data_IF_465040105219
#
_entry.id   IF_465040105219
#
_cell.length_a   1.000
_cell.length_b   1.000
_cell.length_c   1.000
_cell.angle_alpha   90.00
_cell.angle_beta   90.00
_cell.angle_gamma   90.00
#
_symmetry.space_group_name_H-M   'P 1'
#
loop_
_entity.id
_entity.type
_entity.pdbx_description
1 polymer ?
#
# COMPACT_ATOMS: atom_id res chain seq x y z
N UNK A 1 -8.08 16.53 3.48
CA UNK A 1 -8.75 15.39 3.02
C UNK A 1 -8.51 14.55 1.93
N UNK A 2 -8.67 13.49 1.32
CA UNK A 2 -8.49 12.85 0.50
C UNK A 2 -8.94 12.62 -0.86
N UNK A 3 -8.27 13.22 -2.19
CA UNK A 3 -9.33 13.65 -3.35
C UNK A 3 -8.90 12.54 -4.54
N UNK A 4 -9.42 11.33 -5.18
CA UNK A 4 -8.97 10.70 -5.91
C UNK A 4 -9.63 11.61 -7.50
N UNK A 5 -8.22 11.84 -8.48
CA UNK A 5 -8.17 12.13 -9.44
C UNK A 5 -7.55 11.53 -10.65
N UNK A 6 -7.97 11.67 -12.08
CA UNK A 6 -7.16 10.90 -13.16
C UNK A 6 -5.91 11.37 -13.27
N UNK A 7 -4.83 10.33 -13.71
CA UNK A 7 -3.47 10.34 -13.26
C UNK A 7 -3.33 12.11 -13.97
N UNK A 8 -3.47 12.36 -15.37
CA UNK A 8 -3.37 13.27 -16.08
C UNK A 8 -3.61 14.60 -15.25
N UNK A 9 -4.68 14.65 -14.34
CA UNK A 9 -5.13 15.97 -13.73
C UNK A 9 -4.32 16.09 -12.47
N UNK A 10 -3.38 14.56 -11.68
CA UNK A 10 -2.81 14.96 -10.73
C UNK A 10 -1.72 15.35 -11.44
N UNK A 11 -0.87 14.92 -12.34
CA UNK A 11 0.31 15.56 -13.26
C UNK A 11 -0.20 17.16 -13.10
N UNK A 12 -0.59 17.58 -13.88
CA UNK A 12 -1.10 19.22 -13.92
C UNK A 12 -1.06 19.72 -12.80
N UNK A 13 -1.84 19.08 -11.71
CA UNK A 13 -1.91 19.84 -10.27
C UNK A 13 -0.92 19.84 -9.74
N UNK A 14 0.40 18.58 -10.25
CA UNK A 14 1.62 18.78 -10.07
C UNK A 14 2.65 19.99 -10.09
N UNK A 15 1.88 20.05 -11.48
CA UNK A 15 3.25 20.83 -12.22
C UNK A 15 2.71 22.69 -11.96
N UNK A 16 1.27 22.84 -11.61
CA UNK A 16 1.18 24.15 -11.52
C UNK A 16 0.59 24.23 -9.82
N UNK A 17 0.91 22.95 -8.59
CA UNK A 17 1.28 23.62 -7.53
C UNK A 17 -0.24 24.24 -6.80
N UNK A 18 -1.31 24.13 -7.25
CA UNK A 18 -2.30 24.83 -7.19
C UNK A 18 -3.64 24.25 -7.57
N UNK A 19 -4.70 23.95 -6.83
CA UNK A 19 -6.13 23.68 -7.12
C UNK A 19 -6.76 24.64 -6.38
N UNK A 20 -7.45 25.33 -6.92
CA UNK A 20 -9.00 26.25 -6.24
C UNK A 20 -10.07 25.01 -5.31
N UNK A 21 -10.01 25.27 -4.26
CA UNK A 21 -11.11 24.98 -3.47
C UNK A 21 -11.63 25.88 -2.59
N UNK A 22 -12.68 26.49 -3.17
CA UNK A 22 -12.87 27.68 -2.62
C UNK A 22 -11.95 28.98 -2.54
N UNK A 23 -12.15 29.01 -0.88
CA UNK A 23 -11.06 30.05 -0.51
C UNK A 23 -9.29 29.47 -0.25
N UNK A 24 -9.42 28.41 -0.85
CA UNK A 24 -8.01 27.63 -0.32
C UNK A 24 -7.40 27.74 -1.76
N UNK A 25 -6.19 27.95 -1.71
CA UNK A 25 -5.12 27.72 -3.13
C UNK A 25 -3.96 26.69 -2.38
N UNK A 26 -3.67 25.86 -3.09
CA UNK A 26 -2.50 24.55 -2.33
C UNK A 26 -2.82 23.30 -2.64
N UNK A 27 -1.59 22.85 -3.44
CA UNK A 27 -1.78 21.27 -3.50
C UNK A 27 0.08 20.95 -3.13
N UNK A 28 -0.50 19.80 -2.49
CA UNK A 28 1.07 18.80 -2.11
C UNK A 28 0.74 17.63 -2.51
N UNK A 29 1.65 17.12 -3.53
CA UNK A 29 1.84 15.88 -3.57
C UNK A 29 2.22 15.41 -2.62
N UNK A 30 0.82 14.29 -2.36
CA UNK A 30 1.37 13.07 -1.04
C UNK A 30 2.81 11.99 -2.05
N UNK A 31 3.75 11.71 -0.88
CA UNK A 31 4.79 10.83 -1.29
C UNK A 31 4.41 9.74 -1.94
N UNK A 32 5.37 9.50 -3.01
CA UNK A 32 4.92 8.15 -3.14
C UNK A 32 4.77 6.91 -2.37
N UNK A 33 3.78 5.57 -2.84
CA UNK A 33 3.85 4.45 -1.97
C UNK A 33 4.62 3.95 -2.53
N UNK A 34 5.51 2.91 -1.50
CA UNK A 34 6.77 2.07 -1.39
C UNK A 34 5.98 0.87 -2.42
N UNK A 35 6.71 0.68 -3.36
CA UNK A 35 6.53 -0.77 -3.64
C UNK A 35 6.41 -1.39 -2.61
N UNK A 36 5.73 -2.38 -2.62
CA UNK A 36 5.37 -3.43 -1.71
C UNK A 36 5.26 -5.34 -2.26
N UNK A 37 5.53 -6.29 -2.11
CA UNK A 37 5.79 -7.50 -2.84
C UNK A 37 4.73 -8.18 -1.85
N UNK A 38 3.66 -8.72 -2.40
CA UNK A 38 2.46 -9.68 -2.21
C UNK A 38 2.89 -10.84 -1.82
N UNK A 39 4.25 -11.12 -2.18
CA UNK A 39 4.63 -12.64 -2.11
C UNK A 39 4.50 -12.78 -0.79
N UNK A 40 6.28 -11.93 -0.32
CA UNK A 40 6.98 -11.99 0.78
C UNK A 40 6.45 -10.70 1.62
N UNK A 41 6.14 -9.47 1.35
CA UNK A 41 5.73 -8.61 1.93
C UNK A 41 7.33 -7.34 2.26
N UNK A 42 7.74 -7.97 1.55
CA UNK A 42 9.06 -7.38 1.32
C UNK A 42 8.68 -5.63 0.76
N UNK A 43 9.71 -4.59 0.45
CA UNK A 43 9.60 -3.28 -0.18
C UNK A 43 10.54 -3.66 -0.98
N UNK A 44 10.67 -2.63 -2.47
CA UNK A 44 11.23 -2.69 -3.39
C UNK A 44 10.94 -3.22 -4.73
N UNK A 45 10.39 -4.28 -4.88
CA UNK A 45 9.81 -5.24 -5.50
C UNK A 45 8.68 -5.51 -5.52
N UNK A 46 8.14 -6.23 -6.79
CA UNK A 46 6.74 -6.86 -6.80
C UNK A 46 6.81 -8.52 -6.72
N UNK A 47 5.70 -9.11 -6.62
CA UNK A 47 5.94 -10.65 -6.53
C UNK A 47 6.51 -11.09 -7.74
N UNK A 48 6.30 -10.59 -8.63
CA UNK A 48 7.23 -11.09 -9.97
C UNK A 48 8.70 -10.97 -10.04
N UNK A 49 9.23 -10.18 -9.45
CA UNK A 49 10.48 -9.95 -9.33
C UNK A 49 11.07 -10.88 -7.53
N UNK A 50 10.66 -11.57 -7.18
CA UNK A 50 10.69 -11.69 -5.56
C UNK A 50 11.45 -12.83 -5.77
N UNK A 51 12.45 -12.98 -4.75
CA UNK A 51 13.69 -13.86 -4.82
C UNK A 51 13.55 -14.42 -3.47
N UNK A 52 12.41 -14.15 -2.39
CA UNK A 52 12.60 -14.95 -1.10
C UNK A 52 12.31 -16.17 -1.52
N UNK A 53 12.54 -17.18 -0.41
CA UNK A 53 12.07 -18.47 -0.55
C UNK A 53 10.80 -18.38 0.36
N UNK A 54 10.52 -17.44 1.28
CA UNK A 54 9.36 -17.19 2.09
C UNK A 54 7.73 -16.77 1.22
N UNK A 55 6.98 -17.70 1.01
CA UNK A 55 5.53 -17.38 0.75
C UNK A 55 4.55 -16.81 1.55
N UNK A 56 4.13 -15.68 1.40
CA UNK A 56 3.17 -15.22 2.31
C UNK A 56 2.04 -14.53 1.43
N UNK A 57 1.79 -15.94 0.73
CA UNK A 57 0.64 -15.34 -0.36
C UNK A 57 -1.22 -15.30 -0.17
N UNK A 58 -1.28 -15.47 1.23
CA UNK A 58 -2.51 -14.67 1.88
C UNK A 58 -2.09 -13.29 2.29
N UNK A 59 -2.45 -12.65 1.95
CA UNK A 59 -2.12 -10.83 2.39
C UNK A 59 -2.67 -10.55 4.01
N UNK A 60 -3.37 -11.41 4.62
CA UNK A 60 -4.11 -11.39 5.97
C UNK A 60 -3.42 -11.77 7.16
N UNK A 61 -3.04 -13.62 6.81
CA UNK A 61 -2.18 -14.25 7.80
C UNK A 61 -1.01 -14.80 7.18
N UNK A 62 -0.67 -14.38 6.32
CA UNK A 62 0.83 -14.34 5.38
C UNK A 62 1.30 -16.83 5.36
N UNK A 63 0.28 -16.59 5.40
CA UNK A 63 -0.16 -18.72 5.19
C UNK A 63 -0.17 -19.05 3.48
N UNK A 64 -0.29 -20.16 2.63
CA UNK A 64 -0.25 -20.30 1.49
C UNK A 64 -1.93 -21.42 1.79
N UNK A 65 -2.46 -21.50 0.63
CA UNK A 65 -3.21 -22.38 0.19
C UNK A 65 -4.60 -22.10 0.61
N UNK A 66 -4.54 -20.57 0.71
CA UNK A 66 -6.31 -19.97 0.43
C UNK A 66 -6.17 -18.60 0.09
N UNK A 67 -7.60 -17.72 -0.32
CA UNK A 67 -7.30 -16.44 -0.49
C UNK A 67 -7.24 -15.88 0.85
N UNK A 68 -7.20 -14.38 0.52
CA UNK A 68 -7.46 -13.62 1.62
C UNK A 68 -9.21 -13.59 2.23
N UNK A 69 -9.83 -13.52 0.92
CA UNK A 69 -11.61 -13.55 1.59
C UNK A 69 -11.88 -15.07 1.91
N UNK A 70 -11.02 -15.80 2.11
CA UNK A 70 -11.73 -17.24 2.50
C UNK A 70 -10.39 -17.74 3.87
N UNK A 71 -9.82 -16.48 4.13
CA UNK A 71 -9.12 -16.50 5.69
C UNK A 71 -9.64 -16.41 6.81
N UNK A 72 -9.76 -17.45 7.72
CA UNK A 72 -10.13 -18.01 8.95
C UNK A 72 -9.32 -17.87 10.04
N UNK A 73 -8.01 -17.42 9.68
CA UNK A 73 -6.96 -17.34 10.66
C UNK A 73 -6.70 -16.06 10.86
N UNK A 74 -6.08 -15.63 12.35
CA UNK A 74 -5.78 -14.34 12.76
C UNK A 74 -5.02 -13.36 12.24
N UNK A 75 -5.35 -12.05 11.54
CA UNK A 75 -4.33 -11.51 11.10
C UNK A 75 -3.14 -11.11 11.75
N UNK A 76 -2.20 -11.15 10.42
CA UNK A 76 -0.87 -11.10 10.89
C UNK A 76 -0.29 -10.24 10.24
N UNK A 77 0.35 -9.18 10.89
CA UNK A 77 0.98 -8.08 9.94
C UNK A 77 2.39 -8.11 10.35
N UNK A 78 3.79 -7.97 9.47
CA UNK A 78 4.85 -8.10 9.97
C UNK A 78 5.06 -6.59 10.51
N UNK A 79 4.71 -5.89 10.31
CA UNK A 79 5.18 -4.09 11.09
C UNK A 79 4.60 -4.52 12.10
N UNK A 80 3.35 -4.90 12.34
CA UNK A 80 2.81 -4.95 13.93
C UNK A 80 3.44 -5.71 14.81
N UNK A 81 4.16 -6.77 14.05
CA UNK A 81 4.60 -7.81 14.64
C UNK A 81 6.38 -7.63 15.36
N UNK A 82 7.01 -6.99 14.66
CA UNK A 82 8.47 -6.07 14.94
C UNK A 82 7.89 -5.26 15.76
N UNK A 83 6.99 -4.68 15.62
CA UNK A 83 6.13 -3.69 16.83
C UNK A 83 5.71 -4.11 18.07
N UNK A 84 5.76 -5.38 17.83
CA UNK A 84 4.74 -6.03 19.81
C UNK A 84 3.85 -5.74 19.49
N UNK A 85 3.26 -5.27 18.28
CA UNK A 85 1.39 -4.92 18.31
C UNK A 85 0.29 -5.84 17.87
N UNK A 86 -0.73 -5.88 17.82
CA UNK A 86 -1.75 -6.79 17.48
C UNK A 86 -2.46 -6.34 16.21
N UNK A 87 -2.75 -6.71 15.10
CA UNK A 87 -2.67 -6.63 13.72
C UNK A 87 -4.06 -6.23 13.43
N UNK A 88 -4.97 -5.99 14.48
CA UNK A 88 -6.28 -5.63 14.35
C UNK A 88 -6.46 -4.16 14.29
#
# INVERSE_FOLDING_TARGET
AWVRCPVRAADDLAKAARIRIEWTTGVELAAARPTHCFRCWGEGHVASRCRSAEDRSCNRCGTVGHTAASCQAVPYCLSCAEAGRKAD
#
